data_IF_567784269525
#
_entry.id   IF_567784269525
#
_cell.length_a   1.000
_cell.length_b   1.000
_cell.length_c   1.000
_cell.angle_alpha   90.00
_cell.angle_beta   90.00
_cell.angle_gamma   90.00
#
_symmetry.space_group_name_H-M   'P 1'
#
loop_
_entity.id
_entity.type
_entity.pdbx_description
1 polymer ?
#
# COMPACT_ATOMS: atom_id res chain seq x y z
N UNK A 1 3.86 4.61 9.15
CA UNK A 1 4.83 5.37 9.07
C UNK A 1 6.03 5.63 9.04
N UNK A 2 6.59 4.71 10.05
CA UNK A 2 7.83 4.64 10.45
C UNK A 2 9.13 4.34 9.61
N UNK A 3 8.38 2.76 9.23
CA UNK A 3 9.50 2.06 8.54
C UNK A 3 10.41 2.76 6.60
N UNK A 4 8.93 3.85 6.34
CA UNK A 4 9.33 4.88 5.25
C UNK A 4 10.16 5.82 5.66
N UNK A 5 10.00 6.41 7.05
CA UNK A 5 10.67 7.93 7.27
C UNK A 5 12.16 7.43 7.77
N UNK A 6 12.46 6.40 8.43
CA UNK A 6 13.64 5.88 8.67
C UNK A 6 14.62 5.51 7.78
N UNK A 7 14.28 5.17 6.65
CA UNK A 7 14.61 4.48 5.31
C UNK A 7 15.07 6.27 4.31
N UNK A 8 14.40 6.65 4.25
CA UNK A 8 14.13 8.46 3.62
C UNK A 8 15.59 8.67 4.37
N UNK A 9 15.85 8.96 6.12
CA UNK A 9 16.86 9.49 6.41
C UNK A 9 17.92 9.02 6.15
N UNK A 10 18.32 7.66 6.18
CA UNK A 10 19.55 6.88 5.98
C UNK A 10 19.81 7.32 4.63
N UNK A 11 18.97 7.08 3.82
CA UNK A 11 19.10 7.47 2.23
C UNK A 11 19.99 9.11 2.49
N UNK A 12 19.39 9.87 2.75
CA UNK A 12 19.78 10.98 2.83
C UNK A 12 21.18 11.25 3.65
N UNK A 13 21.21 10.88 4.73
CA UNK A 13 22.72 10.59 5.47
C UNK A 13 23.51 10.15 4.53
N UNK A 14 23.32 9.33 3.47
CA UNK A 14 24.32 8.54 2.72
C UNK A 14 24.71 9.44 1.88
N UNK A 15 23.49 10.52 0.77
CA UNK A 15 24.01 11.01 0.13
C UNK A 15 25.00 12.36 0.24
N UNK A 16 24.84 13.06 1.95
CA UNK A 16 25.64 13.58 2.19
C UNK A 16 27.25 13.14 2.65
N UNK A 17 27.27 12.29 3.21
CA UNK A 17 28.49 11.19 3.18
C UNK A 17 29.56 11.77 1.57
N UNK A 18 28.40 11.25 0.97
CA UNK A 18 28.70 10.78 -0.52
C UNK A 18 29.07 12.46 -0.95
N UNK A 19 29.23 13.68 -0.75
CA UNK A 19 28.71 14.68 -0.96
C UNK A 19 28.03 15.12 -2.18
N UNK A 20 26.96 14.71 -2.40
CA UNK A 20 26.01 14.54 -3.43
C UNK A 20 24.98 15.14 -2.71
N UNK A 21 23.92 15.94 -3.61
CA UNK A 21 23.03 17.00 -3.09
C UNK A 21 21.90 16.11 -2.53
N UNK A 22 21.55 16.18 -1.33
CA UNK A 22 20.46 15.54 -0.64
C UNK A 22 18.90 16.13 -0.94
N UNK A 23 18.44 14.79 -1.97
CA UNK A 23 16.99 14.28 -2.08
C UNK A 23 16.82 13.38 -1.94
N UNK A 24 15.51 13.22 -2.42
CA UNK A 24 14.68 11.88 -3.02
C UNK A 24 14.15 12.00 -4.03
N UNK A 25 14.16 11.90 -5.56
CA UNK A 25 13.23 11.62 -6.80
C UNK A 25 12.37 11.15 -6.48
N UNK A 26 11.31 10.34 -7.54
CA UNK A 26 10.20 10.00 -7.22
C UNK A 26 9.92 8.80 -7.22
N UNK A 27 11.37 8.06 -8.15
CA UNK A 27 11.74 6.59 -8.25
C UNK A 27 12.29 6.03 -7.01
N UNK A 28 13.19 6.66 -6.25
CA UNK A 28 13.68 7.19 -5.17
C UNK A 28 12.52 6.62 -3.57
N UNK A 29 11.07 7.39 -3.95
CA UNK A 29 10.47 7.72 -3.07
C UNK A 29 9.02 6.15 -3.15
N UNK A 30 9.19 5.56 -4.71
CA UNK A 30 8.36 3.99 -5.04
C UNK A 30 9.39 3.16 -4.31
N UNK A 31 10.70 2.77 -4.67
CA UNK A 31 11.71 1.66 -3.97
C UNK A 31 11.48 1.60 -2.58
N UNK A 32 11.89 3.00 -1.78
CA UNK A 32 11.79 3.10 -0.55
C UNK A 32 10.54 2.71 -0.19
N UNK A 33 9.52 3.67 -0.62
CA UNK A 33 7.66 2.80 -0.32
C UNK A 33 7.71 1.26 0.34
N UNK A 34 8.02 0.68 -1.58
CA UNK A 34 8.05 -0.76 -1.82
C UNK A 34 8.53 -1.56 -0.54
N UNK A 35 10.16 -1.16 -0.71
CA UNK A 35 11.01 -1.66 0.40
C UNK A 35 10.26 -1.58 2.15
N UNK A 36 9.77 -0.60 2.46
CA UNK A 36 9.05 -0.02 3.59
C UNK A 36 7.62 -1.04 3.78
N UNK A 37 7.12 -1.39 2.60
CA UNK A 37 5.75 -1.95 2.93
C UNK A 37 6.13 -3.60 3.42
N UNK A 38 7.32 -4.36 2.69
CA UNK A 38 7.51 -5.39 2.88
C UNK A 38 7.90 -5.69 4.46
N UNK A 39 7.96 -4.73 5.33
CA UNK A 39 8.40 -4.62 6.94
C UNK A 39 6.84 -4.49 7.60
N UNK A 40 5.43 -3.49 6.90
CA UNK A 40 4.08 -3.83 7.69
C UNK A 40 3.94 -5.51 8.01
N UNK A 41 3.67 -5.40 9.14
CA UNK A 41 3.26 -6.51 9.59
C UNK A 41 1.32 -6.27 9.48
N UNK A 42 0.73 -7.78 9.66
CA UNK A 42 -0.23 -7.65 9.89
C UNK A 42 -1.16 -6.47 11.56
N UNK A 43 -0.49 -7.66 12.41
CA UNK A 43 -0.57 -6.26 13.88
C UNK A 43 0.00 -5.08 13.56
N UNK A 44 0.65 -4.75 12.73
CA UNK A 44 0.72 -3.37 11.98
C UNK A 44 -0.63 -2.66 11.51
N UNK A 45 -1.02 -3.32 10.75
CA UNK A 45 -2.11 -3.22 10.04
C UNK A 45 -3.50 -2.98 10.89
N UNK A 46 -3.41 -3.83 11.74
CA UNK A 46 -4.72 -4.21 12.73
C UNK A 46 -4.82 -3.04 13.69
N UNK A 47 -3.56 -2.63 13.82
CA UNK A 47 -3.28 -1.26 15.58
C UNK A 47 -3.38 -0.27 14.37
N UNK A 48 -3.52 -0.16 12.99
CA UNK A 48 -3.82 0.79 12.68
C UNK A 48 -5.69 1.21 11.87
N UNK A 49 -5.71 0.23 11.80
CA UNK A 49 -7.24 0.49 11.91
C UNK A 49 -7.88 0.32 12.94
N UNK A 50 -7.44 0.16 14.02
CA UNK A 50 -8.21 0.41 15.13
C UNK A 50 -8.20 1.64 15.92
N UNK A 51 -7.10 2.09 15.59
CA UNK A 51 -6.84 3.13 16.12
C UNK A 51 -7.27 4.67 14.41
N UNK A 52 -7.55 4.19 13.67
CA UNK A 52 -8.36 4.96 12.48
C UNK A 52 -9.80 5.27 13.31
N UNK A 53 -10.31 4.36 14.16
CA UNK A 53 -11.66 4.52 14.21
C UNK A 53 -12.58 3.76 13.15
N UNK A 54 -12.43 3.08 12.00
CA UNK A 54 -12.95 3.09 10.79
C UNK A 54 -13.48 1.32 11.44
N UNK A 55 -12.86 1.04 12.48
CA UNK A 55 -13.72 -0.67 12.75
C UNK A 55 -13.65 -0.11 14.52
N UNK A 56 -14.95 0.27 14.61
CA UNK A 56 -15.00 0.38 16.60
C UNK A 56 -15.46 -0.78 16.52
N UNK A 57 -14.47 -1.99 17.24
CA UNK A 57 -13.83 -2.65 17.60
C UNK A 57 -14.27 -2.17 19.43
N UNK A 58 -15.85 -2.16 20.16
CA UNK A 58 -15.44 -2.02 21.00
C UNK A 58 -15.45 -3.87 21.94
N UNK A 59 -13.90 -3.28 22.45
CA UNK A 59 -13.62 -4.60 23.00
C UNK A 59 -14.18 -4.32 24.42
N UNK A 60 -14.87 -5.44 24.66
CA UNK A 60 -15.25 -5.56 26.24
C UNK A 60 -14.09 -6.65 26.29
N UNK A 61 -13.33 -6.41 27.03
CA UNK A 61 -11.89 -7.62 28.08
C UNK A 61 -12.18 -9.28 28.45
N UNK A 62 -13.65 -9.79 28.01
CA UNK A 62 -14.53 -10.74 28.16
C UNK A 62 -14.87 -11.30 27.01
N UNK A 63 -14.68 -12.38 27.12
CA UNK A 63 -15.18 -13.71 26.32
C UNK A 63 -15.52 -13.70 24.98
N UNK A 64 -15.11 -14.42 24.67
CA UNK A 64 -15.29 -15.20 23.03
C UNK A 64 -16.12 -15.19 22.63
N UNK A 65 -16.99 -14.45 21.50
CA UNK A 65 -18.36 -14.63 20.65
C UNK A 65 -17.49 -13.99 19.41
N UNK A 66 -18.55 -14.76 18.73
CA UNK A 66 -18.18 -14.83 16.95
C UNK A 66 -18.79 -12.89 16.75
N UNK A 67 -17.61 -12.51 16.07
CA UNK A 67 -17.53 -11.42 15.25
C UNK A 67 -18.70 -11.80 13.90
N UNK A 68 -19.53 -11.11 14.09
CA UNK A 68 -20.14 -11.01 12.78
C UNK A 68 -19.97 -9.93 11.74
N UNK A 69 -19.25 -10.72 9.94
CA UNK A 69 -18.67 -10.07 9.64
C UNK A 69 -19.11 -9.18 8.52
N UNK A 70 -20.65 -8.35 8.93
CA UNK A 70 -21.31 -7.20 8.31
C UNK A 70 -20.72 -6.06 9.09
N UNK A 71 -20.07 -5.22 8.69
CA UNK A 71 -20.38 -3.97 8.84
C UNK A 71 -21.70 -3.22 7.82
N UNK A 72 -22.18 -2.50 8.55
CA UNK A 72 -23.36 -1.70 8.48
C UNK A 72 -23.66 -0.73 6.94
N UNK A 73 -24.25 -1.35 6.13
CA UNK A 73 -24.56 -0.31 4.54
C UNK A 73 -24.92 1.10 5.20
N UNK A 74 -25.80 1.03 6.24
CA UNK A 74 -25.68 2.48 6.38
C UNK A 74 -24.94 3.55 6.42
N UNK A 75 -24.07 3.23 7.07
CA UNK A 75 -22.48 3.56 7.86
C UNK A 75 -21.79 4.26 6.21
N UNK A 76 -21.83 2.86 5.35
CA UNK A 76 -20.80 3.46 3.95
C UNK A 76 -21.60 4.15 3.21
N UNK A 77 -23.09 3.97 3.42
CA UNK A 77 -23.84 5.26 2.53
C UNK A 77 -23.42 6.77 3.33
N UNK A 78 -23.25 6.78 4.80
CA UNK A 78 -22.95 8.25 5.10
C UNK A 78 -21.57 8.68 4.93
N UNK A 79 -20.89 8.07 4.42
CA UNK A 79 -19.48 8.08 3.98
C UNK A 79 -18.90 8.65 2.48
N UNK A 80 -20.56 8.18 1.85
CA UNK A 80 -20.17 8.07 0.52
C UNK A 80 -19.56 7.51 -0.30
N UNK A 81 -19.57 6.12 0.53
CA UNK A 81 -18.81 4.92 -0.08
C UNK A 81 -20.03 4.33 -1.09
N UNK A 82 -20.17 4.83 -2.45
CA UNK A 82 -20.92 3.84 -3.08
C UNK A 82 -20.34 2.33 -3.74
N UNK A 83 -21.08 1.36 -3.73
CA UNK A 83 -20.96 0.09 -4.19
C UNK A 83 -19.74 0.24 -5.25
N UNK A 84 -20.05 0.59 -6.12
CA UNK A 84 -19.02 0.70 -7.32
C UNK A 84 -17.89 1.76 -6.76
N UNK A 85 -17.93 2.79 -6.11
CA UNK A 85 -16.36 3.27 -5.39
C UNK A 85 -15.69 1.80 -4.63
N UNK A 86 -16.28 1.40 -4.12
CA UNK A 86 -15.74 0.28 -3.72
C UNK A 86 -14.92 -0.88 -4.40
N UNK A 87 -15.86 -1.11 -5.24
CA UNK A 87 -15.23 -2.18 -6.62
C UNK A 87 -14.12 -1.44 -7.68
N UNK A 88 -14.17 -0.20 -7.44
CA UNK A 88 -12.59 0.37 -8.02
C UNK A 88 -11.40 -0.28 -6.91
N UNK A 89 -11.58 0.13 -5.88
CA UNK A 89 -10.59 -0.44 -5.29
C UNK A 89 -10.15 -1.66 -5.19
N UNK A 90 -11.33 -2.90 -5.56
CA UNK A 90 -11.00 -3.96 -4.67
C UNK A 90 -10.02 -4.56 -6.59
N UNK A 91 -9.98 -4.11 -7.40
CA UNK A 91 -9.72 -4.17 -8.43
C UNK A 91 -8.44 -3.28 -8.69
N UNK A 92 -7.72 -2.56 -7.67
CA UNK A 92 -6.57 -1.90 -7.93
C UNK A 92 -5.29 -2.70 -8.10
N UNK A 93 -5.41 -3.85 -7.70
CA UNK A 93 -4.23 -4.75 -7.47
C UNK A 93 -4.51 -5.20 -8.58
N UNK A 94 -5.37 -5.65 -9.43
CA UNK A 94 -5.34 -6.54 -10.77
C UNK A 94 -5.44 -5.72 -11.99
N UNK A 95 -5.96 -4.06 -11.77
CA UNK A 95 -4.88 -3.30 -12.74
C UNK A 95 -3.65 -2.84 -12.86
N UNK A 96 -2.88 -3.10 -11.22
CA UNK A 96 -1.14 -2.98 -11.20
C UNK A 96 -0.56 -4.27 -11.80
N UNK A 97 -1.26 -5.66 -11.71
CA UNK A 97 -0.84 -6.59 -12.30
C UNK A 97 -1.18 -6.68 -13.95
N UNK A 98 -2.08 -6.31 -14.42
CA UNK A 98 -2.16 -6.17 -16.00
C UNK A 98 -1.29 -5.34 -16.29
N UNK A 99 -1.06 -4.09 -16.00
CA UNK A 99 0.44 -3.03 -15.68
C UNK A 99 1.47 -3.40 -16.39
N UNK A 100 1.82 -4.56 -15.22
CA UNK A 100 2.81 -5.48 -14.96
C UNK A 100 3.11 -6.29 -16.67
N UNK A 101 1.96 -6.70 -16.61
CA UNK A 101 1.91 -7.82 -17.35
C UNK A 101 1.62 -7.11 -19.18
N UNK A 102 1.20 -6.33 -19.11
CA UNK A 102 1.38 -5.44 -20.48
C UNK A 102 2.65 -5.07 -20.63
N UNK A 103 3.31 -4.52 -20.00
CA UNK A 103 4.63 -4.08 -19.53
C UNK A 103 5.78 -5.62 -20.24
N UNK A 104 5.41 -6.33 -19.28
CA UNK A 104 6.34 -7.94 -19.48
C UNK A 104 6.23 -7.97 -21.02
N UNK A 105 5.15 -8.41 -21.59
CA UNK A 105 4.30 -8.44 -23.13
C UNK A 105 5.33 -7.57 -23.94
N UNK A 106 5.15 -6.34 -23.34
CA UNK A 106 5.58 -4.92 -24.45
C UNK A 106 7.49 -5.46 -24.67
N UNK A 107 8.21 -5.88 -23.79
CA UNK A 107 9.43 -5.73 -23.27
C UNK A 107 9.90 -6.90 -24.35
N UNK A 108 8.41 -8.36 -24.07
CA UNK A 108 9.14 -9.85 -25.28
C UNK A 108 8.73 -8.83 -26.17
N UNK A 109 8.06 -8.76 -26.88
CA UNK A 109 7.60 -7.90 -28.00
C UNK A 109 8.42 -7.48 -28.65
N UNK A 110 9.42 -6.27 -27.67
CA UNK A 110 10.61 -5.43 -28.33
C UNK A 110 11.52 -5.87 -28.10
N UNK A 111 12.18 -7.23 -27.86
CA UNK A 111 13.40 -7.99 -27.64
C UNK A 111 13.10 -9.33 -28.42
N UNK A 112 12.06 -9.21 -29.10
CA UNK A 112 11.69 -9.99 -30.52
C UNK A 112 11.99 -9.35 -31.58
N UNK A 113 11.52 -8.26 -31.90
CA UNK A 113 11.75 -7.31 -32.92
C UNK A 113 13.32 -7.21 -33.31
N UNK A 114 14.25 -7.61 -32.22
CA UNK A 114 15.93 -6.92 -32.44
C UNK A 114 16.39 -7.84 -33.14
N UNK A 115 16.23 -9.46 -33.53
CA UNK A 115 16.18 -10.18 -34.81
C UNK A 115 15.65 -10.09 -36.16
N UNK A 116 15.72 -9.64 -36.83
CA UNK A 116 15.37 -9.59 -38.17
C UNK A 116 16.20 -8.65 -38.93
#
# INVERSE_FOLDING_TARGET
KYHYKSRVVRKIIRLIEEKKEPGIDILDAIMILNSAWKDVTESTIKNCYQKSKLLEFSVDENDGDVISDAIDENELNNLGISPEILEDFYHVDDNVRRIIVKFSSIQSSISGNVFY
#
